data_IF_386212377848
#
_entry.id   IF_386212377848
#
_cell.length_a   1.000
_cell.length_b   1.000
_cell.length_c   1.000
_cell.angle_alpha   90.00
_cell.angle_beta   90.00
_cell.angle_gamma   90.00
#
_symmetry.space_group_name_H-M   'P 1'
#
loop_
_entity.id
_entity.type
_entity.pdbx_description
1 polymer ?
#
# COMPACT_ATOMS: atom_id res chain seq x y z
N UNK A 1 45.73 12.34 -12.92
CA UNK A 1 45.41 14.02 -12.94
C UNK A 1 44.17 14.25 -12.07
N UNK A 2 44.70 15.39 -11.14
CA UNK A 2 43.59 15.58 -9.88
C UNK A 2 42.15 16.55 -10.66
N UNK A 3 41.20 15.18 -9.74
CA UNK A 3 39.91 16.01 -10.55
C UNK A 3 39.59 17.15 -10.61
N UNK A 4 39.99 18.16 -11.38
CA UNK A 4 39.64 19.93 -11.36
C UNK A 4 38.11 20.42 -10.14
N UNK A 5 38.45 20.97 -9.19
CA UNK A 5 37.05 21.31 -8.60
C UNK A 5 35.95 22.17 -9.44
N UNK A 6 36.40 22.63 -10.33
CA UNK A 6 35.16 23.26 -11.53
C UNK A 6 34.49 21.60 -12.38
N UNK A 7 34.61 20.50 -12.27
CA UNK A 7 34.13 19.52 -12.52
C UNK A 7 33.52 19.20 -11.85
N UNK A 8 33.55 19.05 -10.31
CA UNK A 8 33.12 18.61 -9.00
C UNK A 8 31.88 19.55 -8.83
N UNK A 9 32.15 20.92 -8.75
CA UNK A 9 30.78 22.21 -8.81
C UNK A 9 29.80 21.38 -9.65
N UNK A 10 30.24 21.69 -11.44
CA UNK A 10 29.35 21.29 -12.19
C UNK A 10 28.50 20.00 -11.86
N UNK A 11 29.25 18.79 -11.63
CA UNK A 11 28.98 17.41 -11.19
C UNK A 11 27.61 17.64 -9.66
N UNK A 12 27.72 18.61 -8.43
CA UNK A 12 27.00 18.72 -7.89
C UNK A 12 25.87 19.58 -7.84
N UNK A 13 25.73 20.65 -9.27
CA UNK A 13 24.56 21.55 -9.25
C UNK A 13 23.57 20.34 -10.56
N UNK A 14 24.32 19.29 -11.30
CA UNK A 14 23.17 18.96 -12.02
C UNK A 14 22.82 17.84 -11.34
N UNK A 15 23.24 17.15 -10.25
CA UNK A 15 22.42 16.44 -8.96
C UNK A 15 21.73 17.04 -8.11
N UNK A 16 21.55 18.04 -8.21
CA UNK A 16 20.32 19.08 -7.29
C UNK A 16 19.90 19.12 -8.17
N UNK A 17 19.56 19.26 -9.44
CA UNK A 17 18.54 19.34 -10.25
C UNK A 17 17.94 18.11 -10.84
N UNK A 18 18.19 17.16 -10.40
CA UNK A 18 17.76 16.02 -10.77
C UNK A 18 17.08 15.26 -9.62
N UNK A 19 17.74 15.74 -8.54
CA UNK A 19 16.70 15.12 -7.26
C UNK A 19 15.97 15.86 -6.73
N UNK A 20 15.44 17.32 -7.48
CA UNK A 20 14.09 17.90 -7.34
C UNK A 20 13.35 17.18 -8.71
N UNK A 21 13.72 16.62 -9.79
CA UNK A 21 12.87 16.08 -10.42
C UNK A 21 12.72 14.57 -10.02
N UNK A 22 14.07 13.73 -9.24
CA UNK A 22 12.91 12.75 -8.91
C UNK A 22 12.40 12.52 -7.85
N UNK A 23 12.24 13.66 -6.55
CA UNK A 23 11.27 13.77 -5.60
C UNK A 23 9.98 14.14 -6.01
N UNK A 24 9.54 14.82 -7.48
CA UNK A 24 8.33 14.94 -7.78
C UNK A 24 7.55 13.84 -8.68
N UNK A 25 8.54 13.29 -9.14
CA UNK A 25 8.31 11.35 -9.30
C UNK A 25 7.62 10.35 -8.68
N UNK A 26 8.71 10.89 -7.21
CA UNK A 26 8.49 9.51 -6.26
C UNK A 26 6.81 10.03 -5.19
N UNK A 27 6.58 11.16 -5.08
CA UNK A 27 5.61 11.72 -4.36
C UNK A 27 4.36 11.38 -5.40
N UNK A 28 4.33 11.10 -6.39
CA UNK A 28 3.69 10.93 -7.35
C UNK A 28 3.12 9.31 -7.41
N UNK A 29 4.45 8.87 -7.67
CA UNK A 29 4.39 6.99 -7.82
C UNK A 29 3.89 6.27 -6.54
N UNK A 30 4.18 6.97 -5.42
CA UNK A 30 3.98 6.42 -4.22
C UNK A 30 2.98 7.26 -3.12
N UNK A 31 2.00 7.20 -4.04
CA UNK A 31 0.42 7.73 -3.35
C UNK A 31 0.26 6.62 -2.54
N UNK A 32 0.45 6.84 -1.04
CA UNK A 32 -0.20 5.58 -0.45
C UNK A 32 -1.91 5.80 -0.54
N UNK A 33 -2.52 6.86 -0.62
CA UNK A 33 -3.75 6.93 -0.82
C UNK A 33 -4.35 5.55 -2.22
N UNK A 34 -3.93 6.25 -3.34
CA UNK A 34 -3.94 5.18 -4.40
C UNK A 34 -4.09 3.83 -4.06
N UNK A 35 -3.11 3.25 -3.30
CA UNK A 35 -2.29 2.20 -2.82
C UNK A 35 -3.29 1.12 -1.93
N UNK A 36 -3.85 2.33 -1.26
CA UNK A 36 -4.79 1.90 0.07
C UNK A 36 -6.53 2.09 -0.55
N UNK A 37 -6.51 2.62 -1.30
CA UNK A 37 -7.88 2.74 -2.03
C UNK A 37 -8.03 1.18 -2.88
N UNK A 38 -7.05 0.94 -3.87
CA UNK A 38 -6.49 -0.41 -4.49
C UNK A 38 -6.78 -1.38 -3.85
N UNK A 39 -5.96 -1.37 -2.54
CA UNK A 39 -6.57 -2.38 -1.44
C UNK A 39 -8.15 -2.41 -1.19
N UNK A 40 -8.68 -1.46 -0.87
CA UNK A 40 -9.78 -1.50 -0.33
C UNK A 40 -10.76 -2.11 -1.02
N UNK A 41 -10.44 -1.43 -2.43
CA UNK A 41 -11.39 -1.95 -3.58
C UNK A 41 -11.29 -3.81 -3.82
N UNK A 42 -10.08 -4.04 -4.04
CA UNK A 42 -9.50 -5.56 -4.03
C UNK A 42 -9.94 -6.31 -2.50
N UNK A 43 -9.86 -6.07 -1.53
CA UNK A 43 -10.86 -6.35 -0.51
C UNK A 43 -12.07 -6.33 -0.71
N UNK A 44 -12.63 -4.89 -1.04
CA UNK A 44 -14.35 -5.44 -0.96
C UNK A 44 -14.86 -6.26 -2.25
N UNK A 45 -14.08 -6.54 -3.78
CA UNK A 45 -14.16 -7.20 -4.35
C UNK A 45 -14.29 -8.53 -4.29
N UNK A 46 -13.53 -8.84 -3.18
CA UNK A 46 -13.15 -10.00 -2.69
C UNK A 46 -14.12 -10.34 -1.45
N UNK A 47 -14.97 -9.36 -0.93
CA UNK A 47 -15.64 -10.00 0.10
C UNK A 47 -17.14 -9.81 -0.77
N UNK A 48 -17.86 -9.01 -1.87
CA UNK A 48 -18.29 -9.20 -2.57
C UNK A 48 -18.52 -10.37 -3.55
N UNK A 49 -17.71 -11.14 -3.68
CA UNK A 49 -17.61 -12.96 -4.55
C UNK A 49 -18.49 -13.51 -3.97
N UNK A 50 -19.53 -14.26 -4.02
CA UNK A 50 -20.73 -14.51 -3.61
C UNK A 50 -19.83 -16.37 -3.17
N UNK A 51 -18.76 -16.75 -3.70
CA UNK A 51 -17.77 -17.49 -2.95
C UNK A 51 -17.20 -17.48 -1.95
N UNK A 52 -17.22 -16.65 -1.07
CA UNK A 52 -16.41 -15.86 -0.38
C UNK A 52 -17.23 -15.22 0.40
N UNK A 53 -18.37 -14.27 0.11
CA UNK A 53 -19.63 -14.25 1.30
C UNK A 53 -19.84 -15.20 1.92
N UNK A 54 -20.69 -15.95 1.29
CA UNK A 54 -21.21 -17.36 1.69
C UNK A 54 -20.25 -17.98 2.84
N UNK A 55 -19.89 -19.15 2.66
CA UNK A 55 -18.61 -19.55 3.18
C UNK A 55 -18.03 -18.51 4.48
N UNK A 56 -18.05 -17.58 4.80
CA UNK A 56 -17.72 -16.13 5.53
C UNK A 56 -18.78 -16.03 6.76
N UNK A 57 -20.07 -16.23 6.05
CA UNK A 57 -20.95 -15.81 7.08
C UNK A 57 -21.45 -17.44 7.96
N UNK A 58 -21.46 -18.78 6.90
CA UNK A 58 -21.48 -19.64 7.28
C UNK A 58 -20.58 -19.98 8.63
N UNK A 59 -19.27 -19.40 8.66
CA UNK A 59 -18.45 -19.80 9.39
C UNK A 59 -18.40 -18.98 11.05
N UNK A 60 -18.71 -17.58 10.34
CA UNK A 60 -19.42 -16.61 11.27
C UNK A 60 -20.15 -16.50 12.27
N UNK A 61 -21.11 -17.35 11.90
CA UNK A 61 -22.37 -18.29 12.49
C UNK A 61 -22.22 -19.56 13.37
N UNK A 62 -21.40 -20.23 12.79
CA UNK A 62 -21.01 -21.44 13.71
C UNK A 62 -20.11 -21.00 15.04
N UNK A 63 -18.81 -20.02 14.43
CA UNK A 63 -18.26 -19.34 15.80
C UNK A 63 -19.22 -18.77 16.67
N UNK A 64 -20.35 -17.88 16.68
CA UNK A 64 -20.90 -16.71 16.83
C UNK A 64 -21.82 -17.78 17.93
N UNK A 65 -22.04 -18.66 17.14
CA UNK A 65 -23.01 -19.82 18.07
C UNK A 65 -22.21 -20.64 19.03
N UNK A 66 -21.10 -20.99 18.72
CA UNK A 66 -19.95 -21.63 19.79
C UNK A 66 -19.60 -20.73 21.02
N UNK A 67 -19.52 -19.50 20.67
CA UNK A 67 -19.44 -18.14 22.00
C UNK A 67 -20.97 -18.17 22.64
N UNK A 68 -21.43 -17.97 22.32
CA UNK A 68 -23.36 -18.41 22.93
C UNK A 68 -23.31 -19.26 23.90
N UNK A 69 -23.30 -20.17 23.73
CA UNK A 69 -23.40 -21.89 23.78
C UNK A 69 -21.82 -22.04 24.89
N UNK A 70 -21.05 -21.16 25.00
CA UNK A 70 -19.56 -21.21 25.86
C UNK A 70 -20.20 -20.31 27.06
N UNK A 71 -20.72 -19.22 26.19
CA UNK A 71 -21.17 -18.35 27.25
C UNK A 71 -22.41 -18.71 28.37
N UNK A 72 -23.00 -18.81 28.08
CA UNK A 72 -25.08 -19.62 28.28
C UNK A 72 -24.29 -21.48 29.19
N UNK A 73 -23.67 -22.06 29.15
CA UNK A 73 -22.98 -22.73 29.65
C UNK A 73 -21.61 -22.88 31.15
#
# INVERSE_FOLDING_TARGET
MARDPETIEREIEQARTSLVATLDQLGTKANPQKLADAAKDGVRAKLDNPKVKYPLIGVGAVVAALLIRKLFR
#
